data_IF_249522434391
#
_entry.id   IF_249522434391
#
_cell.length_a   1.000
_cell.length_b   1.000
_cell.length_c   1.000
_cell.angle_alpha   90.00
_cell.angle_beta   90.00
_cell.angle_gamma   90.00
#
_symmetry.space_group_name_H-M   'P 1'
#
loop_
_entity.id
_entity.type
_entity.pdbx_description
1 polymer ?
#
# COMPACT_ATOMS: atom_id res chain seq x y z
N UNK A 1 16.96 8.38 14.93
CA UNK A 1 16.18 7.97 13.69
C UNK A 1 15.25 9.34 13.38
N UNK A 2 15.90 10.09 12.10
CA UNK A 2 15.42 11.24 11.84
C UNK A 2 14.07 11.10 10.61
N UNK A 3 13.36 11.88 10.92
CA UNK A 3 12.11 11.62 9.97
C UNK A 3 12.00 12.19 8.86
N UNK A 4 11.53 12.02 7.75
CA UNK A 4 11.18 12.90 6.83
C UNK A 4 10.10 14.23 7.18
N UNK A 5 11.05 15.43 7.55
CA UNK A 5 9.98 16.25 7.72
C UNK A 5 10.24 17.17 6.69
N UNK A 6 9.12 17.58 5.91
CA UNK A 6 8.99 18.34 4.37
C UNK A 6 9.93 19.95 5.11
N UNK A 7 9.30 20.95 3.96
CA UNK A 7 9.46 22.27 4.42
C UNK A 7 9.08 22.47 5.58
N UNK A 8 9.81 22.84 6.95
CA UNK A 8 10.01 23.41 7.81
C UNK A 8 10.39 24.63 8.03
N UNK A 9 9.86 26.08 7.88
CA UNK A 9 11.00 27.58 8.76
C UNK A 9 10.38 27.79 9.90
N UNK A 10 11.42 28.53 10.19
CA UNK A 10 11.40 29.08 11.90
C UNK A 10 11.34 30.66 11.16
N UNK A 11 10.54 31.24 12.54
CA UNK A 11 10.46 32.96 12.18
C UNK A 11 11.54 33.34 13.29
N UNK A 12 11.77 34.36 13.42
CA UNK A 12 12.53 34.68 14.64
C UNK A 12 12.75 34.34 15.47
N UNK A 13 11.28 34.70 15.90
CA UNK A 13 11.50 34.18 17.26
C UNK A 13 10.86 32.66 17.59
N UNK A 14 11.53 31.70 16.73
CA UNK A 14 11.54 30.43 16.93
C UNK A 14 10.28 29.30 16.79
N UNK A 15 9.60 30.18 16.31
CA UNK A 15 8.25 29.82 15.80
C UNK A 15 8.33 29.19 14.88
N UNK A 16 7.41 28.24 14.55
CA UNK A 16 6.99 27.34 13.10
C UNK A 16 6.50 28.29 12.68
N UNK A 17 6.67 28.62 11.14
CA UNK A 17 6.32 29.61 10.54
C UNK A 17 5.46 28.82 9.30
N UNK A 18 6.18 27.79 9.19
CA UNK A 18 5.47 26.65 7.57
C UNK A 18 5.75 25.62 7.78
N UNK A 19 4.93 24.61 8.26
CA UNK A 19 5.20 23.15 8.30
C UNK A 19 4.10 22.38 6.81
N UNK A 20 5.07 22.08 6.27
CA UNK A 20 4.71 21.69 4.83
C UNK A 20 5.42 19.90 5.33
N UNK A 21 4.44 19.31 5.76
CA UNK A 21 4.53 17.65 5.34
C UNK A 21 4.76 17.74 4.06
N UNK A 22 5.94 16.64 3.84
CA UNK A 22 6.47 16.28 2.69
C UNK A 22 5.04 14.60 2.56
N UNK A 23 4.45 14.51 1.28
CA UNK A 23 3.51 13.54 1.12
C UNK A 23 4.49 12.94 0.65
N UNK A 24 5.33 12.21 1.46
CA UNK A 24 5.93 11.03 0.94
C UNK A 24 5.67 10.10 1.34
N UNK A 25 5.72 9.25 0.24
CA UNK A 25 5.56 7.55 0.22
C UNK A 25 6.56 6.97 1.11
N UNK A 26 6.48 6.01 2.20
CA UNK A 26 7.24 5.48 2.89
C UNK A 26 7.05 4.16 2.37
N UNK A 27 8.24 3.08 1.86
CA UNK A 27 8.15 1.87 1.57
C UNK A 27 7.75 1.48 3.05
N UNK A 28 7.02 -0.07 3.26
CA UNK A 28 6.70 -0.66 4.47
C UNK A 28 7.58 -2.29 4.18
N UNK A 29 7.22 -2.15 2.91
CA UNK A 29 7.99 -3.74 2.44
C UNK A 29 7.36 -4.78 1.15
N UNK A 30 7.44 -5.61 1.25
CA UNK A 30 6.66 -6.36 -0.13
C UNK A 30 5.88 -8.00 0.46
N UNK A 31 4.66 -8.24 -0.24
CA UNK A 31 4.72 -9.61 -0.14
C UNK A 31 4.34 -10.59 -1.23
N UNK A 32 4.63 -11.52 -1.14
CA UNK A 32 3.79 -12.59 -2.23
C UNK A 32 2.72 -13.29 -2.06
N UNK A 33 1.23 -13.07 -2.68
CA UNK A 33 0.01 -13.47 -2.90
C UNK A 33 -0.20 -14.48 -3.93
N UNK A 34 -0.75 -15.71 -3.20
CA UNK A 34 -1.39 -16.61 -4.04
C UNK A 34 -2.83 -16.46 -3.93
N UNK A 35 -3.73 -16.71 -5.29
CA UNK A 35 -4.97 -17.58 -5.32
C UNK A 35 -5.09 -18.21 -5.65
N UNK A 36 -6.31 -19.54 -5.18
CA UNK A 36 -6.28 -20.40 -6.15
C UNK A 36 -7.35 -20.14 -7.14
N UNK A 37 -7.33 -21.44 -7.79
CA UNK A 37 -8.52 -21.31 -9.00
C UNK A 37 -10.24 -20.68 -8.43
N UNK A 38 -10.65 -20.28 -8.73
CA UNK A 38 -11.89 -19.80 -8.32
C UNK A 38 -11.95 -18.91 -7.08
N UNK A 39 -10.77 -18.17 -6.40
CA UNK A 39 -11.01 -16.97 -5.76
C UNK A 39 -11.01 -16.08 -6.24
N UNK A 40 -11.99 -15.34 -5.33
CA UNK A 40 -12.35 -13.89 -5.68
C UNK A 40 -11.48 -12.89 -4.75
N UNK A 41 -10.84 -13.35 -3.77
CA UNK A 41 -10.22 -12.07 -3.15
C UNK A 41 -9.27 -13.23 -1.72
N UNK A 42 -8.26 -12.37 -1.78
CA UNK A 42 -7.73 -12.97 -0.31
C UNK A 42 -7.00 -11.57 0.58
N UNK A 43 -7.31 -12.22 2.45
CA UNK A 43 -6.55 -11.44 3.02
C UNK A 43 -5.34 -11.58 3.49
N UNK A 44 -4.42 -10.82 3.81
CA UNK A 44 -3.01 -11.05 3.63
C UNK A 44 -2.42 -9.97 4.86
N UNK A 45 -2.16 -10.49 6.12
CA UNK A 45 -2.16 -9.84 7.21
C UNK A 45 -0.74 -9.47 6.81
N UNK A 46 -0.46 -8.06 7.24
CA UNK A 46 0.83 -6.98 7.22
C UNK A 46 0.96 -5.95 8.06
N UNK A 47 1.58 -6.00 9.36
CA UNK A 47 1.66 -5.36 10.20
C UNK A 47 2.01 -3.88 9.37
N UNK A 48 1.36 -3.21 10.65
CA UNK A 48 1.57 -1.71 10.48
C UNK A 48 0.88 -0.97 9.41
N UNK A 49 -0.13 -1.64 8.90
CA UNK A 49 -0.93 -1.38 7.33
C UNK A 49 -1.74 -0.69 8.39
N UNK A 50 -2.80 0.11 7.52
CA UNK A 50 -4.02 0.68 8.30
C UNK A 50 -4.80 0.92 6.90
N UNK A 51 -5.96 1.23 7.44
CA UNK A 51 -6.93 1.51 6.03
C UNK A 51 -6.99 2.85 5.27
N UNK A 52 -6.41 3.69 5.89
CA UNK A 52 -6.46 5.29 5.70
C UNK A 52 -5.07 5.54 5.17
N UNK A 53 -3.85 5.35 5.93
CA UNK A 53 -2.91 5.36 6.00
C UNK A 53 -2.23 4.63 4.77
N UNK A 54 -2.64 3.35 4.31
CA UNK A 54 -1.97 2.32 3.54
C UNK A 54 -2.02 2.31 2.24
N UNK A 55 -1.22 2.34 1.23
CA UNK A 55 -1.73 1.91 -0.19
C UNK A 55 -0.41 0.30 -0.47
N UNK A 56 -1.51 -0.19 -1.59
CA UNK A 56 -0.47 -1.60 -1.83
C UNK A 56 -0.50 -1.33 -3.48
N UNK A 57 0.64 -1.56 -4.06
CA UNK A 57 0.77 -1.81 -5.36
C UNK A 57 1.21 -3.21 -5.60
N UNK A 58 0.89 -3.74 -6.95
CA UNK A 58 0.88 -4.99 -7.41
C UNK A 58 2.20 -4.53 -8.76
N UNK A 59 3.33 -5.75 -8.30
CA UNK A 59 4.37 -5.18 -8.85
C UNK A 59 4.47 -6.25 -10.22
N UNK A 60 3.78 -7.07 -9.92
CA UNK A 60 3.97 -8.28 -11.13
C UNK A 60 3.65 -7.98 -12.53
N UNK A 61 4.32 -8.50 -13.36
CA UNK A 61 3.96 -8.11 -15.18
C UNK A 61 3.14 -9.44 -15.79
N UNK A 62 2.21 -8.37 -16.63
CA UNK A 62 1.60 -8.97 -17.64
C UNK A 62 -0.12 -8.25 -17.69
N UNK A 63 -0.54 -8.55 -19.02
CA UNK A 63 -1.81 -8.40 -19.01
C UNK A 63 -3.01 -9.26 -18.40
N UNK A 64 -2.83 -10.60 -17.59
CA UNK A 64 -3.78 -10.60 -16.62
C UNK A 64 -3.62 -9.96 -15.49
N UNK A 65 -2.59 -9.09 -15.00
CA UNK A 65 -2.70 -8.80 -13.58
C UNK A 65 -3.46 -7.30 -13.39
N UNK A 66 -3.88 -7.11 -14.65
CA UNK A 66 -4.68 -5.81 -14.53
C UNK A 66 -5.68 -5.87 -14.26
N UNK A 67 -6.28 -7.74 -14.11
CA UNK A 67 -8.07 -7.79 -13.56
C UNK A 67 -7.59 -7.71 -11.92
N UNK A 68 -6.49 -7.10 -11.38
CA UNK A 68 -6.53 -7.32 -9.92
C UNK A 68 -5.95 -5.87 -9.06
N UNK A 69 -6.50 -6.14 -7.71
CA UNK A 69 -5.94 -4.42 -6.77
C UNK A 69 -5.79 -4.92 -5.57
N UNK A 70 -5.46 -4.14 -4.93
CA UNK A 70 -5.42 -4.15 -2.99
C UNK A 70 -5.96 -3.16 -3.17
N UNK A 71 -6.73 -3.41 -1.80
CA UNK A 71 -7.15 -2.83 -0.46
C UNK A 71 -6.56 -2.64 0.88
N UNK A 72 -6.49 -1.44 1.47
CA UNK A 72 -5.33 -1.58 2.87
C UNK A 72 -6.87 -1.94 3.42
N UNK A 73 -6.62 -2.44 4.84
CA UNK A 73 -7.75 -2.72 6.11
C UNK A 73 -6.50 -2.46 7.75
N UNK A 74 -7.01 -2.15 8.75
CA UNK A 74 -6.39 -2.07 9.76
C UNK A 74 -5.45 -3.77 10.14
N UNK A 75 -4.29 -3.57 10.11
CA UNK A 75 -3.68 -5.09 10.10
C UNK A 75 -3.10 -5.77 9.05
N UNK A 76 -3.38 -5.23 7.41
CA UNK A 76 -3.58 -5.40 6.44
C UNK A 76 -3.87 -5.23 5.38
N UNK A 77 -3.95 -5.99 4.14
CA UNK A 77 -4.58 -5.88 2.96
C UNK A 77 -5.33 -6.34 1.84
N UNK A 78 -6.27 -6.66 1.57
CA UNK A 78 -7.05 -7.51 1.14
C UNK A 78 -6.19 -7.66 -1.03
N UNK A 79 -6.37 -8.73 -1.76
CA UNK A 79 -6.31 -8.60 -2.92
C UNK A 79 -7.27 -9.35 -3.67
N UNK A 80 -7.92 -8.42 -4.31
CA UNK A 80 -8.97 -8.58 -5.42
C UNK A 80 -9.27 -9.10 -6.41
N UNK A 81 -9.95 -10.14 -7.09
CA UNK A 81 -10.05 -10.30 -8.38
C UNK A 81 -11.41 -9.07 -8.84
N UNK A 82 -11.02 -8.59 -9.57
CA UNK A 82 -12.00 -7.64 -10.11
C UNK A 82 -13.33 -8.17 -11.21
N UNK A 83 -12.83 -9.06 -11.99
CA UNK A 83 -13.84 -9.88 -12.66
C UNK A 83 -15.48 -10.54 -11.88
N UNK A 84 -16.44 -10.95 -12.17
CA UNK A 84 -17.23 -11.80 -11.20
C UNK A 84 -17.32 -13.03 -11.56
N UNK A 85 -16.13 -13.64 -12.17
CA UNK A 85 -15.72 -14.53 -11.96
C UNK A 85 -15.03 -15.04 -11.34
N UNK A 86 -14.59 -16.50 -10.76
CA UNK A 86 -13.29 -16.65 -9.89
C UNK A 86 -12.03 -16.72 -10.76
N UNK A 87 -11.07 -16.20 -10.09
CA UNK A 87 -9.15 -15.51 -10.61
C UNK A 87 -9.07 -17.43 -11.30
N UNK A 88 -8.14 -17.44 -12.10
CA UNK A 88 -7.63 -18.28 -12.52
C UNK A 88 -6.11 -18.72 -11.78
N UNK A 89 -5.88 -19.66 -10.85
CA UNK A 89 -4.32 -19.85 -10.24
C UNK A 89 -3.55 -19.00 -10.41
N UNK A 90 -3.09 -18.26 -10.02
CA UNK A 90 -2.27 -17.17 -9.67
C UNK A 90 -1.45 -16.46 -8.87
N UNK A 91 -0.17 -16.10 -8.85
CA UNK A 91 0.90 -15.42 -7.86
C UNK A 91 1.26 -14.05 -8.30
N UNK A 92 1.10 -13.14 -7.36
CA UNK A 92 1.42 -11.67 -7.28
C UNK A 92 2.28 -11.18 -6.08
N UNK A 93 2.74 -10.52 -6.81
CA UNK A 93 4.10 -9.88 -5.77
C UNK A 93 3.95 -8.35 -5.63
N UNK A 94 3.56 -7.85 -4.28
CA UNK A 94 2.95 -6.87 -4.06
C UNK A 94 4.31 -6.15 -3.51
N UNK A 95 4.30 -4.57 -3.65
CA UNK A 95 4.06 -3.75 -2.45
C UNK A 95 3.66 -2.90 -1.61
N UNK A 96 4.36 -2.85 -0.24
CA UNK A 96 2.88 -1.96 0.80
C UNK A 96 3.34 -1.12 0.72
N UNK A 97 2.97 0.58 1.24
CA UNK A 97 3.20 1.65 1.16
C UNK A 97 2.82 1.92 2.28
N UNK A 98 2.84 3.17 3.05
CA UNK A 98 2.31 4.05 4.18
C UNK A 98 2.16 5.67 3.20
N UNK A 99 1.05 6.53 3.36
CA UNK A 99 1.28 7.59 3.47
C UNK A 99 1.30 8.14 4.83
N UNK A 100 2.52 9.14 4.75
CA UNK A 100 3.15 10.03 6.23
C UNK A 100 2.31 11.22 6.37
#
# INVERSE_FOLDING_TARGET
MVMPQGLQCWDSAGRVAVDLSDYAIRYMGSATVSLASGDTSKNVAFSGATQDGTFVTIVSTGVTVNEYFCRAYNGGFTLYYLPTGGSAAITLNVEVYNFQ
#
